data_IF_256223979665
#
_entry.id   IF_256223979665
#
_cell.length_a   1.000
_cell.length_b   1.000
_cell.length_c   1.000
_cell.angle_alpha   90.00
_cell.angle_beta   90.00
_cell.angle_gamma   90.00
#
_symmetry.space_group_name_H-M   'P 1'
#
loop_
_entity.id
_entity.type
_entity.pdbx_description
1 polymer ?
#
# COMPACT_ATOMS: atom_id res chain seq x y z
N UNK A 1 11.82 -6.13 -12.53
CA UNK A 1 11.06 -6.25 -11.21
C UNK A 1 11.36 -5.69 -9.84
N UNK A 2 12.83 -5.65 -9.63
CA UNK A 2 13.26 -5.47 -8.60
C UNK A 2 13.38 -4.11 -8.26
N UNK A 3 13.00 -2.64 -9.19
CA UNK A 3 12.65 -1.70 -8.92
C UNK A 3 11.72 -1.45 -8.27
N UNK A 4 10.46 -2.28 -9.15
CA UNK A 4 8.95 -1.85 -8.71
C UNK A 4 8.66 -2.61 -7.51
N UNK A 5 9.47 -3.61 -7.07
CA UNK A 5 9.09 -4.78 -5.84
C UNK A 5 9.94 -3.29 -4.47
N UNK A 6 10.77 -2.86 -5.21
CA UNK A 6 11.57 -1.52 -3.77
C UNK A 6 10.79 -0.99 -4.13
N UNK A 7 9.72 -0.15 -4.89
CA UNK A 7 9.55 1.16 -4.53
C UNK A 7 7.76 0.63 -4.20
N UNK A 8 7.18 -0.17 -4.23
CA UNK A 8 6.14 -0.97 -3.65
C UNK A 8 6.77 -1.10 -2.31
N UNK A 9 7.44 -2.04 -1.42
CA UNK A 9 7.71 -2.29 -0.30
C UNK A 9 8.15 -0.84 0.27
N UNK A 10 8.60 0.19 -0.33
CA UNK A 10 8.87 1.98 0.37
C UNK A 10 7.87 2.65 0.41
N UNK A 11 7.08 2.51 -0.42
CA UNK A 11 5.37 3.24 -0.22
C UNK A 11 4.42 2.54 1.02
N UNK A 12 5.16 1.43 1.24
CA UNK A 12 4.13 0.32 2.21
C UNK A 12 4.83 0.64 3.66
N UNK A 13 5.86 0.92 3.54
CA UNK A 13 6.67 1.72 4.55
C UNK A 13 6.22 2.85 5.38
N UNK A 14 6.43 3.52 4.46
CA UNK A 14 5.72 5.06 4.49
C UNK A 14 4.36 4.92 4.48
N UNK A 15 3.52 4.20 4.27
CA UNK A 15 1.98 4.03 4.83
C UNK A 15 1.85 3.82 6.51
N UNK A 16 3.06 2.69 6.90
CA UNK A 16 3.22 1.99 7.86
C UNK A 16 3.66 3.22 9.16
N UNK A 17 5.00 3.90 8.70
CA UNK A 17 5.47 4.95 9.02
C UNK A 17 4.61 6.08 9.52
N UNK A 18 3.34 6.39 8.51
CA UNK A 18 2.92 7.90 8.86
C UNK A 18 1.49 7.33 9.63
N UNK A 19 1.54 6.08 9.71
CA UNK A 19 -0.08 5.63 10.39
C UNK A 19 0.68 5.73 11.95
N UNK A 20 1.55 5.40 12.62
CA UNK A 20 2.16 5.34 13.44
C UNK A 20 2.64 7.08 14.16
N UNK A 21 2.71 7.61 13.16
CA UNK A 21 2.95 8.95 13.73
C UNK A 21 1.53 9.77 13.30
N UNK A 22 0.47 9.81 13.06
CA UNK A 22 -0.70 10.19 13.03
C UNK A 22 -1.23 9.63 14.73
N UNK A 23 -1.24 8.95 15.17
CA UNK A 23 -1.68 8.28 15.98
C UNK A 23 -0.70 8.36 17.26
N UNK A 24 0.86 9.26 17.48
CA UNK A 24 1.31 9.60 18.63
C UNK A 24 1.45 11.62 18.09
N UNK A 25 0.38 12.05 17.29
CA UNK A 25 0.72 13.38 16.95
C UNK A 25 -0.26 14.16 17.66
N UNK A 26 0.82 15.10 18.46
CA UNK A 26 -0.54 16.33 19.30
C UNK A 26 -0.73 17.26 18.84
N UNK A 27 0.23 17.63 17.63
CA UNK A 27 -0.45 18.63 16.82
C UNK A 27 -1.18 18.82 15.49
N UNK A 28 -2.63 19.09 15.73
CA UNK A 28 -3.47 19.11 14.08
C UNK A 28 -3.49 18.98 13.13
N UNK A 29 -2.81 20.34 13.01
CA UNK A 29 -2.37 20.83 11.51
C UNK A 29 -1.11 19.88 11.34
N UNK A 30 -0.15 19.31 12.18
CA UNK A 30 1.01 18.23 11.00
C UNK A 30 0.43 16.89 10.81
N UNK A 31 -0.65 16.36 12.02
CA UNK A 31 -1.62 15.42 12.05
C UNK A 31 -2.38 15.01 10.54
N UNK A 32 -2.89 16.30 10.34
CA UNK A 32 -3.67 16.56 9.23
C UNK A 32 -2.31 16.15 7.53
N UNK A 33 -1.69 16.81 7.89
CA UNK A 33 -0.35 17.03 6.87
C UNK A 33 -0.34 15.17 7.14
N UNK A 34 0.56 14.39 7.58
CA UNK A 34 0.84 13.19 7.46
C UNK A 34 -0.31 12.21 7.12
N UNK A 35 -1.66 12.68 7.26
CA UNK A 35 -2.83 11.65 7.12
C UNK A 35 -3.18 11.67 5.41
N UNK A 36 -2.91 13.31 4.54
CA UNK A 36 -3.42 13.44 3.59
C UNK A 36 -1.97 12.41 2.94
N UNK A 37 -0.86 12.65 3.28
CA UNK A 37 0.14 11.91 2.60
C UNK A 37 0.37 10.64 2.46
N UNK A 38 -0.34 9.96 3.79
CA UNK A 38 -0.49 8.87 4.05
C UNK A 38 -1.44 7.89 3.21
N UNK A 39 -2.31 8.53 2.93
CA UNK A 39 -3.28 8.68 1.92
C UNK A 39 -3.16 7.96 0.30
N UNK A 40 -1.99 9.44 -0.15
CA UNK A 40 -1.25 9.13 -1.16
C UNK A 40 -0.24 8.08 -1.00
N UNK A 41 0.24 7.85 -0.50
CA UNK A 41 1.11 6.73 -0.96
C UNK A 41 0.28 5.05 -0.99
N UNK A 42 -1.16 5.06 -0.53
CA UNK A 42 -1.82 4.15 -0.62
C UNK A 42 -2.36 3.95 -2.58
N UNK A 43 -2.28 5.22 -3.05
CA UNK A 43 -2.49 5.30 -4.63
C UNK A 43 -1.35 5.01 -5.23
N UNK A 44 -0.12 5.07 -4.69
CA UNK A 44 1.24 5.07 -5.56
C UNK A 44 1.18 3.53 -4.96
N UNK A 45 1.18 2.93 -4.33
CA UNK A 45 1.60 1.73 -3.67
C UNK A 45 0.46 0.29 -4.91
N UNK A 46 -0.91 1.45 -5.06
CA UNK A 46 -1.89 0.29 -5.75
C UNK A 46 -1.30 0.43 -7.50
N UNK A 47 -0.89 1.64 -7.49
CA UNK A 47 -0.57 1.79 -8.97
C UNK A 47 0.70 1.10 -9.49
N UNK A 48 1.96 1.10 -8.79
CA UNK A 48 3.01 0.26 -8.52
C UNK A 48 2.28 -1.31 -8.78
N UNK A 49 1.79 -2.00 -7.72
CA UNK A 49 0.99 -3.22 -7.74
C UNK A 49 0.40 -3.61 -9.13
N UNK A 50 -0.15 -2.59 -9.58
CA UNK A 50 -1.47 -2.75 -10.55
C UNK A 50 -0.16 -3.06 -12.29
N UNK A 51 1.01 -2.42 -12.19
CA UNK A 51 2.09 -2.59 -13.20
C UNK A 51 2.83 -4.06 -13.06
N UNK A 52 3.04 -4.05 -11.31
CA UNK A 52 3.26 -5.53 -11.51
C UNK A 52 2.65 -6.34 -11.76
N UNK A 53 1.47 -6.44 -11.67
CA UNK A 53 0.40 -7.47 -11.88
C UNK A 53 0.70 -7.91 -13.81
N UNK A 54 0.50 -6.46 -14.44
CA UNK A 54 0.64 -6.59 -16.03
C UNK A 54 2.11 -7.63 -16.06
N UNK A 55 2.62 -8.02 -15.12
CA UNK A 55 4.17 -8.27 -15.84
C UNK A 55 4.29 -9.59 -15.12
N UNK A 56 3.34 -9.95 -14.14
CA UNK A 56 3.61 -11.33 -13.39
C UNK A 56 2.16 -12.06 -13.70
N UNK A 57 2.62 -12.99 -14.06
CA UNK A 57 1.54 -14.13 -14.42
C UNK A 57 0.69 -14.68 -13.32
N UNK A 58 1.99 -15.21 -12.41
CA UNK A 58 2.05 -15.73 -11.13
C UNK A 58 0.87 -14.41 -9.88
N UNK A 59 1.77 -13.28 -10.18
CA UNK A 59 1.44 -12.50 -9.31
C UNK A 59 -0.38 -12.18 -9.86
N UNK A 60 -0.45 -11.94 -11.20
CA UNK A 60 -2.15 -12.08 -11.28
C UNK A 60 -3.13 -12.96 -11.31
N UNK A 61 -2.50 -14.46 -11.14
CA UNK A 61 -3.60 -15.06 -10.48
C UNK A 61 -3.58 -15.00 -9.23
N UNK A 62 -2.92 -15.09 -8.23
CA UNK A 62 -2.99 -14.77 -7.03
C UNK A 62 -4.05 -13.42 -6.83
N UNK A 63 -3.51 -12.64 -7.04
CA UNK A 63 -4.31 -11.17 -6.81
C UNK A 63 -5.69 -11.57 -7.04
N UNK A 64 -5.98 -12.33 -8.57
CA UNK A 64 -7.66 -12.47 -8.50
C UNK A 64 -8.47 -13.54 -7.63
N UNK A 65 -7.53 -13.85 -6.82
CA UNK A 65 -8.31 -15.00 -6.57
C UNK A 65 -8.72 -14.75 -5.09
N UNK A 66 -7.99 -13.48 -4.45
CA UNK A 66 -7.85 -12.98 -3.12
C UNK A 66 -9.05 -11.61 -3.06
N UNK A 67 -8.27 -11.07 -4.19
CA UNK A 67 -8.82 -8.89 -4.13
C UNK A 67 -10.37 -9.36 -4.20
N UNK A 68 -11.30 -8.72 -3.29
CA UNK A 68 -12.45 -8.33 -3.76
C UNK A 68 -13.29 -9.03 -3.30
N UNK A 69 -12.89 -10.19 -2.66
CA UNK A 69 -14.06 -10.99 -1.87
C UNK A 69 -13.99 -10.96 -0.36
N UNK A 70 -15.42 -11.51 0.06
CA UNK A 70 -15.25 -11.55 1.16
C UNK A 70 -15.56 -12.77 1.75
N UNK A 71 -14.76 -13.39 1.13
CA UNK A 71 -14.20 -15.24 2.04
C UNK A 71 -13.17 -15.03 3.14
N UNK A 72 -13.19 -16.16 3.85
CA UNK A 72 -12.36 -16.30 4.75
C UNK A 72 -11.11 -16.15 4.19
N UNK A 73 -10.35 -15.30 4.23
CA UNK A 73 -8.65 -15.55 3.35
C UNK A 73 -7.55 -16.86 3.67
N UNK A 74 -7.61 -16.98 4.71
CA UNK A 74 -7.17 -18.03 4.93
C UNK A 74 -8.25 -19.39 6.19
N UNK A 75 -7.98 -20.94 5.72
CA UNK A 75 -8.61 -21.55 6.40
C UNK A 75 -7.80 -21.72 8.33
#
# INVERSE_FOLDING_TARGET
MHKAIVSLMEELEAIDWYNQRIDACQDSELSTILAHNRDEEKEHAAMVLEWIRRKDKAFDKELKDYLFTDKPIAH
#
